data_IF_147103473788
#
_entry.id   IF_147103473788
#
_cell.length_a   1.000
_cell.length_b   1.000
_cell.length_c   1.000
_cell.angle_alpha   90.00
_cell.angle_beta   90.00
_cell.angle_gamma   90.00
#
_symmetry.space_group_name_H-M   'P 1'
#
loop_
_entity.id
_entity.type
_entity.pdbx_description
1 polymer ?
#
# COMPACT_ATOMS: atom_id res chain seq x y z
N UNK A 1 -62.97 2.96 -26.00
CA UNK A 1 -61.51 1.88 -25.99
C UNK A 1 -59.58 3.34 -26.01
N UNK A 2 -60.28 4.14 -24.93
CA UNK A 2 -58.84 5.18 -24.50
C UNK A 2 -57.93 5.06 -23.64
N UNK A 3 -58.71 3.87 -22.21
CA UNK A 3 -57.99 3.82 -21.10
C UNK A 3 -57.83 3.08 -20.27
N UNK A 4 -57.32 1.38 -21.49
CA UNK A 4 -57.05 0.48 -20.72
C UNK A 4 -55.48 0.65 -21.88
N UNK A 5 -54.83 1.53 -22.98
CA UNK A 5 -53.98 1.33 -23.32
C UNK A 5 -52.79 2.10 -22.97
N UNK A 6 -53.72 3.13 -21.54
CA UNK A 6 -52.07 3.63 -20.89
C UNK A 6 -51.65 3.20 -19.52
N UNK A 7 -52.94 2.05 -18.89
CA UNK A 7 -52.71 1.03 -17.97
C UNK A 7 -50.98 0.41 -17.71
N UNK A 8 -51.53 0.15 -19.65
CA UNK A 8 -50.20 -1.16 -19.64
C UNK A 8 -48.67 -0.44 -20.12
N UNK A 9 -48.73 1.01 -19.99
CA UNK A 9 -47.50 1.14 -20.42
C UNK A 9 -46.88 1.99 -18.85
N UNK A 10 -47.60 2.58 -18.32
CA UNK A 10 -46.56 2.59 -16.65
C UNK A 10 -46.40 1.52 -16.04
N UNK A 11 -47.01 0.45 -16.26
CA UNK A 11 -46.28 -1.12 -15.65
C UNK A 11 -44.70 -1.12 -16.47
N UNK A 12 -45.22 -1.13 -17.42
CA UNK A 12 -43.60 -1.18 -18.31
C UNK A 12 -42.66 -0.43 -18.13
N UNK A 13 -42.80 0.88 -17.85
CA UNK A 13 -41.41 1.86 -17.19
C UNK A 13 -41.35 1.03 -15.95
N UNK A 14 -42.34 1.10 -14.97
CA UNK A 14 -42.01 0.68 -13.84
C UNK A 14 -41.01 -0.60 -13.40
N UNK A 15 -41.04 -1.14 -14.25
CA UNK A 15 -40.25 -2.51 -14.57
C UNK A 15 -38.72 -2.54 -15.33
N UNK A 16 -38.83 -1.75 -15.79
CA UNK A 16 -37.61 -1.40 -16.55
C UNK A 16 -37.09 -0.27 -15.67
N UNK A 17 -37.32 0.62 -14.79
CA UNK A 17 -36.65 1.65 -13.72
C UNK A 17 -35.92 0.28 -12.51
N UNK A 18 -36.88 -0.11 -12.16
CA UNK A 18 -36.72 -1.45 -10.84
C UNK A 18 -35.59 -2.40 -11.78
N UNK A 19 -35.47 -2.81 -12.84
CA UNK A 19 -34.53 -4.02 -13.34
C UNK A 19 -33.24 -3.37 -13.15
N UNK A 20 -33.27 -2.00 -14.02
CA UNK A 20 -31.86 -1.50 -13.88
C UNK A 20 -31.86 -0.79 -12.72
N UNK A 21 -32.16 -0.58 -11.84
CA UNK A 21 -31.70 -0.17 -10.30
C UNK A 21 -30.63 -1.30 -10.19
N UNK A 22 -31.78 -2.38 -10.14
CA UNK A 22 -31.01 -4.02 -9.29
C UNK A 22 -29.78 -4.74 -10.08
N UNK A 23 -30.24 -4.21 -10.70
CA UNK A 23 -28.74 -4.71 -11.88
C UNK A 23 -27.31 -3.82 -11.66
N UNK A 24 -27.41 -2.46 -11.55
CA UNK A 24 -26.23 -1.73 -11.22
C UNK A 24 -26.21 -1.47 -9.99
N UNK A 25 -26.29 -2.03 -8.49
CA UNK A 25 -26.56 -2.66 -7.21
C UNK A 25 -25.99 -3.58 -7.02
N UNK A 26 -26.42 -4.10 -7.75
CA UNK A 26 -25.55 -5.91 -7.59
C UNK A 26 -24.32 -5.60 -8.50
N UNK A 27 -23.83 -4.87 -9.44
CA UNK A 27 -22.72 -5.23 -10.14
C UNK A 27 -22.15 -4.09 -9.28
N UNK A 28 -22.27 -3.12 -8.84
CA UNK A 28 -21.55 -2.29 -7.49
C UNK A 28 -20.80 -3.27 -6.47
N UNK A 29 -21.93 -3.71 -6.04
CA UNK A 29 -21.70 -4.51 -4.72
C UNK A 29 -20.53 -5.72 -4.95
N UNK A 30 -20.70 -6.56 -6.48
CA UNK A 30 -19.54 -7.52 -6.97
C UNK A 30 -18.45 -6.67 -7.15
N UNK A 31 -17.92 -5.13 -7.47
CA UNK A 31 -16.89 -4.62 -7.57
C UNK A 31 -16.45 -4.45 -6.15
N UNK A 32 -17.10 -4.02 -5.59
CA UNK A 32 -16.30 -3.94 -3.94
C UNK A 32 -15.94 -5.30 -3.53
N UNK A 33 -16.58 -6.00 -3.65
CA UNK A 33 -16.50 -7.31 -3.38
C UNK A 33 -15.08 -7.41 -3.96
N UNK A 34 -14.81 -7.89 -5.38
CA UNK A 34 -13.60 -8.05 -5.92
C UNK A 34 -12.52 -7.19 -5.51
N UNK A 35 -12.95 -5.91 -5.04
CA UNK A 35 -11.44 -4.99 -4.49
C UNK A 35 -11.29 -5.58 -3.47
N UNK A 36 -11.85 -5.78 -2.12
CA UNK A 36 -11.61 -6.02 -0.58
C UNK A 36 -11.01 -7.70 -1.18
N UNK A 37 -11.12 -8.14 -2.20
CA UNK A 37 -10.58 -10.06 -2.27
C UNK A 37 -9.28 -9.67 -2.91
N UNK A 38 -8.48 -8.45 -3.93
CA UNK A 38 -7.90 -8.04 -4.34
C UNK A 38 -6.43 -7.53 -2.98
N UNK A 39 -7.25 -7.33 -2.13
CA UNK A 39 -6.86 -6.40 -1.06
C UNK A 39 -5.89 -7.86 -0.10
N UNK A 40 -6.86 -8.67 -0.16
CA UNK A 40 -6.56 -9.40 1.08
C UNK A 40 -5.70 -10.32 0.25
N UNK A 41 -6.35 -10.86 -1.38
CA UNK A 41 -4.97 -11.25 -1.78
C UNK A 41 -3.39 -10.47 -1.76
N UNK A 42 -3.35 -9.86 -2.09
CA UNK A 42 -2.10 -8.63 -1.59
C UNK A 42 -1.57 -8.42 -0.44
N UNK A 43 -2.27 -8.73 0.44
CA UNK A 43 -1.44 -9.12 2.27
C UNK A 43 -1.21 -10.18 2.04
N UNK A 44 -1.99 -11.00 1.43
CA UNK A 44 -0.98 -12.52 2.21
C UNK A 44 -0.27 -13.37 1.07
N UNK A 45 -0.20 -12.30 0.41
CA UNK A 45 1.21 -12.30 -0.77
C UNK A 45 2.21 -11.77 0.36
N UNK A 46 2.29 -10.93 0.38
CA UNK A 46 3.08 -9.90 0.85
C UNK A 46 3.72 -10.53 2.46
N UNK A 47 2.87 -10.80 3.16
CA UNK A 47 3.06 -11.43 4.32
C UNK A 47 2.87 -12.77 5.20
N UNK A 48 3.26 -13.55 3.88
CA UNK A 48 2.57 -15.05 4.10
C UNK A 48 3.40 -15.89 5.59
N UNK A 49 3.83 -15.49 6.37
CA UNK A 49 4.23 -15.82 7.76
C UNK A 49 3.50 -15.18 9.03
N UNK A 50 2.74 -14.24 8.16
CA UNK A 50 1.89 -13.07 9.36
C UNK A 50 0.71 -12.93 9.30
N UNK A 51 0.40 -13.74 8.38
CA UNK A 51 -1.21 -13.21 7.59
C UNK A 51 -1.64 -14.84 7.58
N UNK A 52 -2.70 -15.30 8.47
CA UNK A 52 -2.87 -16.68 8.21
C UNK A 52 -4.20 -17.08 7.42
N UNK A 53 -4.79 -15.71 7.07
CA UNK A 53 -6.45 -15.81 6.31
C UNK A 53 -6.88 -14.70 6.37
N UNK A 54 -8.40 -14.79 5.83
CA UNK A 54 -9.08 -14.09 6.35
C UNK A 54 -10.93 -14.79 6.54
N UNK A 55 -11.47 -13.81 7.30
CA UNK A 55 -12.56 -14.15 7.89
C UNK A 55 -13.93 -13.28 7.78
N UNK A 56 -15.19 -14.16 7.86
CA UNK A 56 -15.99 -13.33 8.21
C UNK A 56 -16.81 -13.39 9.61
N UNK A 57 -16.66 -12.12 10.04
CA UNK A 57 -17.36 -12.33 11.35
C UNK A 57 -19.16 -12.29 11.83
N UNK A 58 -19.19 -12.83 12.85
CA UNK A 58 -20.82 -13.17 13.05
C UNK A 58 -21.18 -11.48 13.21
N UNK A 59 -20.61 -10.88 13.32
CA UNK A 59 -21.04 -9.26 12.97
C UNK A 59 -20.81 -8.52 11.31
N UNK A 60 -20.86 -9.69 10.41
CA UNK A 60 -20.81 -9.07 9.32
C UNK A 60 -20.01 -9.07 8.52
N UNK A 61 -18.81 -8.12 9.60
CA UNK A 61 -17.69 -7.42 9.17
C UNK A 61 -16.49 -8.69 8.73
N UNK A 62 -15.77 -8.33 7.30
CA UNK A 62 -14.08 -9.27 7.20
C UNK A 62 -12.82 -8.92 7.79
N UNK A 63 -12.39 -9.73 8.53
CA UNK A 63 -11.27 -9.49 9.26
C UNK A 63 -10.41 -10.30 8.62
N UNK A 64 -8.77 -9.80 8.68
CA UNK A 64 -7.53 -10.09 8.13
C UNK A 64 -7.12 -11.15 9.67
N UNK A 65 -6.95 -11.91 9.45
CA UNK A 65 -6.70 -13.17 10.84
C UNK A 65 -4.89 -13.44 11.01
N UNK A 66 -4.56 -12.68 11.77
CA UNK A 66 -2.88 -12.70 11.86
C UNK A 66 -2.41 -14.38 12.23
N UNK A 67 -1.46 -14.72 12.18
CA UNK A 67 -1.15 -15.98 12.89
C UNK A 67 -1.13 -16.31 13.94
N UNK A 68 -0.61 -15.01 14.61
CA UNK A 68 -0.77 -14.81 15.91
C UNK A 68 -2.39 -15.35 16.67
N UNK A 69 -3.68 -15.04 15.81
CA UNK A 69 -4.84 -15.19 16.61
C UNK A 69 -5.66 -14.01 16.22
N UNK A 70 -4.60 -12.65 16.14
CA UNK A 70 -5.14 -11.40 16.40
C UNK A 70 -6.36 -11.11 14.77
N UNK A 71 -7.17 -10.65 15.31
CA UNK A 71 -7.81 -10.38 14.15
C UNK A 71 -8.22 -8.90 13.93
N UNK A 72 -7.86 -8.57 12.61
CA UNK A 72 -7.80 -7.05 12.16
C UNK A 72 -9.07 -6.52 11.44
N UNK A 73 -10.04 -6.02 11.70
CA UNK A 73 -10.85 -5.73 10.80
C UNK A 73 -10.37 -5.00 9.03
N UNK A 74 -10.71 -5.37 8.27
CA UNK A 74 -10.40 -4.83 6.85
C UNK A 74 -11.03 -3.87 6.17
N UNK A 75 -12.72 -3.21 7.14
CA UNK A 75 -13.53 -2.17 6.88
C UNK A 75 -14.31 -1.66 7.39
N UNK A 76 -14.22 -0.98 8.57
CA UNK A 76 -14.99 -0.44 9.51
C UNK A 76 -16.21 0.04 9.60
N UNK A 77 -16.28 0.16 8.33
CA UNK A 77 -17.84 0.87 7.47
C UNK A 77 -18.17 2.14 7.25
N UNK A 78 -16.95 2.92 8.28
CA UNK A 78 -17.21 4.35 8.04
C UNK A 78 -16.31 5.56 7.29
N UNK A 79 -17.44 6.44 6.66
CA UNK A 79 -16.88 7.11 5.49
C UNK A 79 -16.02 8.33 6.34
N UNK A 80 -14.54 8.17 5.89
CA UNK A 80 -13.33 9.10 6.66
C UNK A 80 -13.12 9.84 5.35
N UNK A 81 -13.26 11.58 6.44
CA UNK A 81 -12.43 12.60 5.53
C UNK A 81 -10.65 11.82 5.69
N UNK A 82 -9.74 12.50 4.55
CA UNK A 82 -8.52 11.81 4.56
C UNK A 82 -7.51 12.50 5.70
N UNK A 83 -7.90 13.62 6.47
CA UNK A 83 -7.53 13.62 7.97
C UNK A 83 -8.05 12.77 8.62
N UNK A 84 -9.37 12.35 8.56
CA UNK A 84 -9.86 10.76 9.21
C UNK A 84 -9.09 9.80 9.49
N UNK A 85 -8.63 9.64 7.63
CA UNK A 85 -7.79 8.48 7.71
C UNK A 85 -6.61 8.46 8.02
N UNK A 86 -5.65 9.31 7.99
CA UNK A 86 -4.59 9.58 8.65
C UNK A 86 -4.49 8.95 10.12
N UNK A 87 -5.60 10.09 10.61
CA UNK A 87 -6.24 9.60 12.30
C UNK A 87 -6.09 8.17 12.67
N UNK A 88 -6.90 7.66 11.73
CA UNK A 88 -7.39 5.95 12.42
C UNK A 88 -8.24 5.01 11.17
N UNK A 89 -7.07 5.12 10.44
CA UNK A 89 -6.86 3.87 8.96
C UNK A 89 -7.60 2.47 9.37
N UNK A 90 -8.43 2.08 8.90
CA UNK A 90 -8.58 0.64 8.58
C UNK A 90 -7.34 0.38 7.85
N UNK A 91 -7.86 -1.41 7.39
CA UNK A 91 -7.15 -1.91 6.28
C UNK A 91 -7.45 -0.99 4.69
N UNK A 92 -8.75 -1.46 4.13
CA UNK A 92 -9.42 -1.31 3.48
C UNK A 92 -8.53 0.64 2.69
N UNK A 93 -8.86 1.38 3.49
CA UNK A 93 -8.35 2.82 4.26
C UNK A 93 -6.78 3.21 3.34
N UNK A 94 -5.83 2.27 3.86
CA UNK A 94 -4.54 2.29 3.62
C UNK A 94 -4.63 1.48 2.36
N UNK A 95 -5.22 1.06 1.78
CA UNK A 95 -5.03 0.47 0.29
C UNK A 95 -5.61 1.19 -0.69
N UNK A 96 -6.44 2.10 -0.26
CA UNK A 96 -7.73 2.55 -0.91
C UNK A 96 -6.84 3.47 -2.46
N UNK A 97 -5.93 4.07 -1.74
CA UNK A 97 -5.20 4.99 -2.71
C UNK A 97 -4.33 4.46 -3.70
N UNK A 98 -4.41 3.81 -5.35
CA UNK A 98 -3.38 3.30 -5.85
C UNK A 98 -1.64 3.80 -6.11
N UNK A 99 -1.17 2.72 -5.74
CA UNK A 99 0.48 3.09 -5.99
C UNK A 99 0.79 2.68 -7.59
N UNK A 100 1.50 3.93 -7.88
CA UNK A 100 1.98 4.12 -9.97
C UNK A 100 2.65 3.05 -9.75
N UNK A 101 2.33 2.05 -10.43
CA UNK A 101 3.31 1.11 -11.00
C UNK A 101 4.43 1.12 -11.59
N UNK A 102 4.59 2.58 -12.56
CA UNK A 102 5.72 3.02 -13.03
C UNK A 102 6.24 4.20 -12.58
N UNK A 103 7.42 4.57 -12.72
CA UNK A 103 8.22 5.92 -12.58
C UNK A 103 7.20 6.82 -13.42
N UNK A 104 6.98 8.12 -12.08
CA UNK A 104 6.14 8.50 -12.69
C UNK A 104 7.17 10.09 -12.58
N UNK A 105 7.08 11.31 -13.69
CA UNK A 105 7.41 12.39 -13.83
C UNK A 105 6.68 13.84 -13.70
N UNK A 106 5.56 13.58 -12.91
CA UNK A 106 4.73 14.74 -12.26
C UNK A 106 4.58 14.52 -10.31
N UNK A 107 4.65 15.86 -10.29
CA UNK A 107 4.35 16.20 -8.95
C UNK A 107 2.95 15.45 -8.58
N UNK A 108 2.21 14.71 -8.03
CA UNK A 108 0.70 14.55 -8.21
C UNK A 108 0.07 15.51 -7.18
N UNK A 109 -0.92 15.67 -7.37
CA UNK A 109 -1.92 16.62 -6.24
C UNK A 109 -2.87 15.94 -5.42
N UNK A 110 -3.44 17.44 -4.97
CA UNK A 110 -4.46 16.51 -3.25
C UNK A 110 -4.04 16.10 -2.47
N UNK A 111 -4.74 14.94 -2.33
CA UNK A 111 -4.30 13.84 -1.38
C UNK A 111 -4.10 12.20 -1.83
N UNK A 112 -3.14 12.75 -3.02
CA UNK A 112 -2.39 11.30 -3.68
C UNK A 112 -1.64 10.78 -2.84
N UNK A 113 -1.81 10.23 -1.96
CA UNK A 113 -0.47 9.67 -1.38
C UNK A 113 -0.51 8.05 -0.66
N UNK A 114 -0.32 7.39 -1.75
CA UNK A 114 -0.63 6.17 -1.72
C UNK A 114 0.69 5.70 -0.57
N UNK A 115 -0.07 4.98 0.49
CA UNK A 115 0.50 4.22 1.42
C UNK A 115 0.92 5.36 2.99
N UNK A 116 0.45 6.39 2.48
CA UNK A 116 0.82 7.53 3.39
C UNK A 116 -0.35 7.40 4.45
N UNK A 117 -1.71 6.79 4.34
CA UNK A 117 -2.31 6.66 5.13
C UNK A 117 -1.84 4.96 5.79
N UNK A 118 -2.02 4.49 7.00
CA UNK A 118 -1.48 3.44 7.58
C UNK A 118 -2.74 3.14 8.49
N UNK A 119 -2.62 1.54 8.13
CA UNK A 119 -3.49 1.01 9.53
C UNK A 119 -2.74 0.66 10.65
N UNK A 120 -2.11 1.42 11.67
CA UNK A 120 -1.65 1.38 12.87
C UNK A 120 -1.65 -0.12 13.11
N UNK A 121 -3.12 -0.98 13.40
CA UNK A 121 -3.35 -2.25 14.17
C UNK A 121 -1.85 -3.04 12.81
N UNK A 122 -2.26 -3.38 12.39
CA UNK A 122 -1.93 -3.80 11.19
C UNK A 122 -0.64 -3.60 11.19
N UNK A 123 -0.32 -2.49 11.04
CA UNK A 123 1.70 -2.56 11.59
C UNK A 123 2.15 -2.97 12.20
N UNK A 124 1.35 -2.31 13.51
CA UNK A 124 1.44 -2.91 15.39
C UNK A 124 1.60 -4.52 15.40
N UNK A 125 0.80 -5.20 14.67
CA UNK A 125 0.76 -7.10 14.85
C UNK A 125 1.82 -7.36 13.56
N UNK A 126 2.22 -6.76 12.22
CA UNK A 126 3.10 -6.76 11.35
C UNK A 126 4.74 -6.67 12.18
N UNK A 127 4.68 -5.82 12.71
CA UNK A 127 6.41 -5.35 12.85
C UNK A 127 6.60 -4.95 14.70
N UNK A 128 5.85 -5.13 15.34
CA UNK A 128 5.49 -4.35 16.57
C UNK A 128 4.83 -3.62 17.34
N UNK A 129 3.48 -3.28 18.19
CA UNK A 129 2.71 -2.73 18.76
C UNK A 129 3.71 -1.26 19.82
N UNK A 130 4.76 -2.17 20.46
CA UNK A 130 5.54 -1.23 21.36
C UNK A 130 6.81 -0.78 20.81
N UNK A 131 7.21 0.32 21.38
CA UNK A 131 8.66 0.36 21.16
C UNK A 131 10.41 -0.47 21.21
N UNK A 132 9.76 -1.41 22.59
CA UNK A 132 10.43 -2.45 22.66
C UNK A 132 10.15 -3.87 21.99
N UNK A 133 8.80 -3.79 21.82
CA UNK A 133 8.45 -5.36 20.36
C UNK A 133 9.45 -5.01 19.38
N UNK A 134 8.87 -3.14 18.98
CA UNK A 134 9.71 -3.04 17.50
C UNK A 134 12.05 -3.57 17.40
N UNK A 135 12.17 -2.95 18.59
CA UNK A 135 13.75 -2.82 19.41
C UNK A 135 14.07 -4.29 19.30
N UNK A 136 13.54 -5.09 19.95
CA UNK A 136 13.27 -6.57 19.99
C UNK A 136 14.24 -7.59 18.44
N UNK A 137 13.13 -6.85 17.38
CA UNK A 137 13.31 -7.47 16.05
C UNK A 137 14.18 -6.33 15.09
N UNK A 138 14.77 -5.43 15.73
CA UNK A 138 15.97 -5.09 14.91
C UNK A 138 17.43 -5.62 14.81
N UNK A 139 17.54 -5.81 13.48
CA UNK A 139 19.05 -6.17 13.03
C UNK A 139 19.84 -5.11 12.23
N UNK A 140 20.69 -5.25 11.95
CA UNK A 140 22.01 -4.27 11.25
C UNK A 140 21.70 -4.72 9.79
N UNK A 141 21.52 -3.67 9.13
CA UNK A 141 21.87 -3.90 7.94
C UNK A 141 23.01 -3.50 7.01
N UNK A 142 23.98 -4.06 6.47
CA UNK A 142 25.13 -2.73 6.32
C UNK A 142 25.50 -2.82 4.91
N UNK A 143 25.71 -1.57 4.52
CA UNK A 143 25.51 -0.89 3.29
C UNK A 143 26.10 0.98 2.86
N UNK A 144 27.06 0.94 2.59
CA UNK A 144 28.04 2.47 1.86
C UNK A 144 28.87 2.30 3.32
N UNK A 145 29.46 1.12 3.59
CA UNK A 145 30.02 1.44 4.74
C UNK A 145 29.55 1.79 6.11
N UNK A 146 28.12 1.31 6.01
CA UNK A 146 27.38 2.01 7.45
C UNK A 146 26.76 0.76 7.81
N UNK A 147 25.95 0.84 9.10
CA UNK A 147 25.30 0.27 9.68
C UNK A 147 23.64 0.62 9.90
N UNK A 148 22.78 -0.02 9.56
CA UNK A 148 21.49 0.73 9.74
C UNK A 148 20.47 -0.40 10.77
N UNK A 149 20.03 -0.35 11.67
CA UNK A 149 19.10 -0.70 12.20
C UNK A 149 18.19 -0.75 11.40
N UNK A 150 17.39 -2.23 11.59
CA UNK A 150 16.12 -2.36 9.91
C UNK A 150 15.35 -3.54 11.15
N UNK A 151 13.96 -3.54 10.65
CA UNK A 151 13.10 -4.62 11.67
C UNK A 151 13.22 -6.14 10.48
N UNK A 152 13.91 -7.05 10.98
CA UNK A 152 13.67 -8.25 10.50
C UNK A 152 12.39 -9.27 10.40
N UNK A 153 11.35 -8.82 10.86
CA UNK A 153 9.72 -9.79 10.78
C UNK A 153 9.33 -9.33 8.93
N UNK A 154 8.64 -10.23 8.42
CA UNK A 154 8.11 -9.97 7.36
C UNK A 154 9.28 -9.73 5.84
N UNK A 155 10.63 -10.13 6.54
CA UNK A 155 11.50 -10.06 5.26
C UNK A 155 12.05 -8.70 5.15
N UNK A 156 11.80 -7.39 6.10
CA UNK A 156 12.17 -6.18 5.68
C UNK A 156 13.63 -5.67 5.62
N UNK A 157 14.28 -5.82 6.14
CA UNK A 157 15.76 -6.23 6.62
C UNK A 157 16.69 -6.91 5.72
N UNK A 158 16.07 -8.18 4.77
CA UNK A 158 16.41 -8.83 3.84
C UNK A 158 16.22 -7.99 2.74
N UNK A 159 14.65 -7.76 2.83
CA UNK A 159 14.85 -6.44 1.38
C UNK A 159 15.42 -5.39 1.36
N UNK A 160 16.08 -4.66 2.18
CA UNK A 160 16.35 -3.40 2.50
C UNK A 160 17.64 -3.78 1.78
N UNK A 161 18.56 -5.03 2.62
CA UNK A 161 19.83 -5.23 1.97
C UNK A 161 20.01 -6.08 0.79
N UNK A 162 19.18 -6.47 0.29
CA UNK A 162 18.93 -6.85 -1.21
C UNK A 162 18.64 -5.53 -2.12
N UNK A 163 17.78 -4.50 -1.74
CA UNK A 163 17.66 -3.40 -2.31
C UNK A 163 19.37 -2.58 -2.87
N UNK A 164 19.69 -2.65 -1.26
CA UNK A 164 20.74 -1.49 -1.24
C UNK A 164 22.13 -2.13 -2.14
N UNK A 165 22.14 -3.97 -2.23
CA UNK A 165 22.93 -4.59 -3.11
C UNK A 165 22.78 -4.18 -4.34
N UNK A 166 21.65 -3.90 -5.32
CA UNK A 166 21.00 -4.06 -6.35
C UNK A 166 21.86 -2.07 -6.87
N UNK A 167 21.49 -1.67 -5.58
CA UNK A 167 21.81 -0.32 -5.82
C UNK A 167 23.00 -0.05 -6.07
N UNK A 168 24.48 -0.49 -5.43
CA UNK A 168 25.61 -0.88 -5.34
C UNK A 168 26.11 -1.20 -6.57
N UNK A 169 25.52 -2.20 -7.54
CA UNK A 169 25.34 -2.30 -8.82
C UNK A 169 25.28 -1.44 -9.97
N UNK A 170 23.99 -0.93 -9.84
CA UNK A 170 23.69 0.43 -9.97
C UNK A 170 24.47 1.47 -10.37
N UNK A 171 25.32 1.71 -9.15
CA UNK A 171 26.19 2.96 -8.88
C UNK A 171 27.42 2.57 -9.54
N UNK A 172 28.14 1.69 -9.82
CA UNK A 172 28.98 1.01 -10.12
C UNK A 172 29.04 1.38 -11.52
N UNK A 173 27.79 1.49 -12.05
CA UNK A 173 27.81 1.78 -13.95
C UNK A 173 27.52 3.26 -14.05
N UNK A 174 26.58 3.73 -13.45
CA UNK A 174 25.96 5.09 -13.31
C UNK A 174 26.61 5.48 -11.61
N UNK A 175 27.43 6.21 -12.01
CA UNK A 175 28.06 7.00 -10.83
C UNK A 175 27.32 7.90 -9.53
N UNK A 176 26.53 8.89 -10.41
CA UNK A 176 25.72 9.88 -10.75
C UNK A 176 24.79 9.31 -9.50
N UNK A 177 24.18 8.19 -9.64
CA UNK A 177 22.98 7.42 -8.51
C UNK A 177 23.96 7.86 -7.21
N UNK A 178 25.13 7.28 -7.13
CA UNK A 178 25.42 7.23 -5.68
C UNK A 178 25.11 8.64 -4.99
N UNK A 179 24.64 9.74 -5.58
CA UNK A 179 24.39 11.04 -5.51
C UNK A 179 23.34 11.45 -4.77
N UNK A 180 22.64 10.22 -5.11
CA UNK A 180 21.13 10.29 -4.46
C UNK A 180 21.12 8.97 -3.39
N UNK A 181 21.60 8.33 -3.30
CA UNK A 181 21.78 7.39 -2.09
C UNK A 181 22.59 7.80 -0.76
N UNK A 182 23.96 8.08 -1.18
CA UNK A 182 24.76 8.41 0.25
C UNK A 182 25.12 9.91 0.44
N UNK A 183 25.31 10.17 1.76
CA UNK A 183 24.61 9.52 3.04
C UNK A 183 23.98 9.13 2.89
N UNK A 184 23.44 7.80 3.68
CA UNK A 184 22.24 8.11 4.04
C UNK A 184 21.77 8.57 5.03
N UNK A 185 20.51 8.98 5.57
CA UNK A 185 19.67 10.15 6.17
C UNK A 185 19.53 9.57 7.51
N UNK A 186 19.23 8.27 6.91
CA UNK A 186 18.80 7.21 8.54
C UNK A 186 17.57 6.57 8.63
N UNK A 187 17.29 4.98 9.34
CA UNK A 187 16.65 4.44 9.39
C UNK A 187 15.63 4.14 10.41
N UNK A 188 15.95 3.39 11.30
CA UNK A 188 14.99 3.17 12.42
C UNK A 188 14.90 4.50 13.65
N UNK A 189 13.96 5.05 13.72
CA UNK A 189 13.92 6.32 14.63
C UNK A 189 12.56 6.05 15.23
N UNK A 190 12.30 5.69 16.84
CA UNK A 190 11.42 5.62 17.32
C UNK A 190 10.89 7.10 17.50
N UNK A 191 9.82 7.44 17.07
CA UNK A 191 9.41 9.15 17.23
C UNK A 191 7.46 8.99 16.54
N UNK A 192 7.15 10.04 17.13
CA UNK A 192 5.90 10.40 15.92
C UNK A 192 6.25 11.67 15.32
N UNK A 193 5.62 11.67 13.68
CA UNK A 193 5.15 12.04 13.02
C UNK A 193 5.30 13.73 13.43
N UNK A 194 6.21 14.62 13.13
CA UNK A 194 6.23 16.19 13.31
C UNK A 194 4.51 16.74 13.40
N UNK A 195 4.29 17.86 14.64
CA UNK A 195 2.78 17.84 14.63
C UNK A 195 1.64 16.84 14.44
N UNK A 196 1.95 15.70 14.84
CA UNK A 196 0.62 14.22 15.14
C UNK A 196 1.23 13.84 16.39
N UNK A 197 0.30 12.96 16.58
CA UNK A 197 0.00 11.53 17.85
C UNK A 197 0.74 10.31 17.14
N UNK A 198 0.11 10.33 15.46
CA UNK A 198 0.95 9.15 14.96
C UNK A 198 2.43 8.83 15.02
N UNK A 199 2.61 7.47 14.71
CA UNK A 199 3.86 6.89 15.04
C UNK A 199 4.49 6.87 13.06
N UNK A 200 5.84 7.78 13.14
CA UNK A 200 6.13 7.52 12.04
C UNK A 200 6.62 6.03 11.43
N UNK A 201 7.00 5.60 10.14
CA UNK A 201 7.62 4.40 9.46
C UNK A 201 8.63 3.81 9.93
N UNK A 202 9.65 4.85 10.68
CA UNK A 202 11.06 4.67 10.67
C UNK A 202 10.94 4.50 12.30
N UNK A 203 9.54 4.40 12.94
CA UNK A 203 9.83 4.00 14.08
C UNK A 203 9.05 2.86 14.29
N UNK A 204 8.86 1.90 13.15
CA UNK A 204 8.44 0.71 13.07
C UNK A 204 9.95 -0.26 12.45
N UNK A 205 10.90 0.84 12.23
CA UNK A 205 11.90 0.08 11.41
C UNK A 205 11.85 -0.37 10.23
N UNK A 206 11.11 -0.17 8.88
CA UNK A 206 10.56 -0.40 7.81
C UNK A 206 10.65 0.89 7.21
N UNK A 207 11.40 1.80 7.53
CA UNK A 207 11.63 2.90 6.07
C UNK A 207 13.15 2.96 6.69
N UNK A 208 13.71 4.02 5.22
CA UNK A 208 15.06 4.28 5.41
C UNK A 208 14.55 5.74 4.57
N UNK A 209 15.60 6.78 4.26
CA UNK A 209 15.54 8.01 4.24
C UNK A 209 16.96 7.59 3.50
N UNK A 210 16.92 8.15 2.18
CA UNK A 210 18.41 8.89 1.52
C UNK A 210 19.27 9.73 1.70
N UNK A 211 19.97 9.93 0.92
CA UNK A 211 20.48 10.91 0.79
C UNK A 211 18.80 12.16 0.89
N UNK A 212 19.46 13.31 1.71
CA UNK A 212 18.44 14.61 1.44
C UNK A 212 19.49 15.50 0.93
N UNK A 213 18.44 16.28 -0.01
CA UNK A 213 18.87 17.72 -0.49
C UNK A 213 18.10 18.40 -0.08
N UNK A 214 18.11 19.92 0.19
CA UNK A 214 17.07 21.18 -0.07
C UNK A 214 15.85 20.61 -0.81
N UNK A 215 14.92 21.13 -0.46
CA UNK A 215 13.69 20.85 -1.51
C UNK A 215 13.06 18.55 -1.84
N UNK A 216 14.15 18.31 -1.20
CA UNK A 216 12.86 16.77 -1.09
C UNK A 216 11.83 16.51 -0.46
N UNK A 217 11.51 17.24 0.73
CA UNK A 217 10.13 17.30 1.66
C UNK A 217 9.17 18.46 1.30
N UNK A 218 8.01 18.23 1.44
CA UNK A 218 7.27 19.35 0.97
C UNK A 218 7.03 20.28 1.43
N UNK A 219 7.56 20.32 2.93
CA UNK A 219 7.62 21.14 4.59
C UNK A 219 8.37 22.47 4.02
N UNK A 220 9.49 22.36 2.93
CA UNK A 220 10.45 22.86 2.80
C UNK A 220 10.58 23.39 1.53
N UNK A 221 10.03 23.15 0.77
CA UNK A 221 10.00 22.89 -1.11
C UNK A 221 8.56 23.47 -1.60
N UNK A 222 9.16 24.29 -2.52
CA UNK A 222 8.48 25.10 -3.45
C UNK A 222 7.67 23.83 -4.64
N UNK A 223 6.49 23.78 -5.06
CA UNK A 223 6.32 23.20 -6.30
C UNK A 223 6.95 22.98 -7.24
N UNK A 224 7.31 23.53 -7.71
CA UNK A 224 8.44 23.94 -9.27
C UNK A 224 9.73 23.62 -8.82
N UNK A 225 10.30 23.81 -7.53
CA UNK A 225 11.29 22.76 -7.34
C UNK A 225 11.37 21.44 -7.03
N UNK A 226 10.35 21.13 -6.61
CA UNK A 226 9.99 19.55 -6.49
C UNK A 226 9.48 19.19 -7.98
N UNK A 227 8.78 20.00 -9.08
CA UNK A 227 8.80 19.22 -10.18
C UNK A 227 10.02 19.04 -10.92
N UNK A 228 10.79 19.76 -10.89
CA UNK A 228 12.31 19.79 -11.32
C UNK A 228 13.02 18.79 -10.75
N UNK A 229 12.58 18.22 -9.22
CA UNK A 229 13.80 17.30 -8.83
C UNK A 229 12.49 15.99 -9.38
N UNK A 230 11.49 15.86 -9.29
CA UNK A 230 11.28 14.47 -10.06
C UNK A 230 11.59 13.97 -10.97
N UNK A 231 11.18 15.35 -12.26
CA UNK A 231 12.00 15.17 -13.23
C UNK A 231 13.29 14.73 -13.18
N UNK A 232 14.40 15.06 -12.52
CA UNK A 232 15.88 14.33 -12.23
C UNK A 232 16.15 13.25 -11.96
N UNK A 233 14.84 12.88 -10.89
CA UNK A 233 15.25 11.42 -9.87
C UNK A 233 15.32 10.50 -10.52
N UNK A 234 17.00 9.31 -10.85
CA UNK A 234 17.06 8.26 -11.15
C UNK A 234 15.63 7.13 -11.12
N UNK A 235 15.41 7.24 -12.22
CA UNK A 235 14.45 5.51 -12.14
C UNK A 235 15.27 4.75 -12.05
N UNK A 236 16.01 4.09 -11.77
CA UNK A 236 17.34 3.05 -11.65
C UNK A 236 16.79 2.91 -10.15
N UNK A 237 17.17 4.11 -9.66
CA UNK A 237 17.08 4.27 -8.04
C UNK A 237 15.65 3.61 -7.41
N UNK A 238 14.61 4.13 -7.97
CA UNK A 238 13.21 3.85 -7.38
C UNK A 238 12.90 2.47 -8.07
N UNK A 239 13.29 1.67 -9.52
CA UNK A 239 12.79 0.97 -9.68
C UNK A 239 13.68 -0.60 -8.77
N UNK A 240 14.61 -0.27 -8.52
CA UNK A 240 15.36 -1.46 -7.37
C UNK A 240 14.79 -0.91 -6.02
N UNK A 241 14.68 0.00 -5.61
CA UNK A 241 14.11 -0.33 -4.05
C UNK A 241 12.62 -0.63 -4.41
N UNK A 242 11.88 -0.52 -5.29
CA UNK A 242 10.31 -0.84 -5.53
C UNK A 242 10.37 -2.37 -5.95
N UNK A 243 11.22 -3.27 -6.72
CA UNK A 243 11.66 -4.33 -6.86
C UNK A 243 11.88 -5.37 -5.45
N UNK A 244 12.14 -4.70 -4.55
CA UNK A 244 12.42 -5.27 -3.20
C UNK A 244 11.13 -4.87 -2.13
N UNK A 245 10.08 -4.12 -2.71
CA UNK A 245 8.78 -3.77 -1.85
C UNK A 245 8.65 -3.07 -1.17
N UNK A 246 9.51 -1.60 -1.22
CA UNK A 246 9.63 -0.41 -0.88
C UNK A 246 8.41 0.68 -1.83
N UNK A 247 7.75 1.67 -1.04
CA UNK A 247 7.14 2.38 -1.76
C UNK A 247 8.07 3.61 -1.78
N UNK A 248 8.28 4.15 -3.12
CA UNK A 248 8.82 5.83 -3.04
C UNK A 248 7.67 6.71 -2.43
N UNK A 249 7.96 8.22 -1.61
CA UNK A 249 7.23 9.02 -0.99
C UNK A 249 7.50 10.18 -2.22
N UNK A 250 8.46 9.91 -3.09
CA UNK A 250 8.02 10.67 -4.48
C UNK A 250 7.08 10.87 -4.95
N UNK A 251 6.31 9.36 -5.02
CA UNK A 251 4.66 9.68 -5.45
C UNK A 251 3.50 9.94 -4.82
N UNK A 252 3.89 10.90 -3.92
CA UNK A 252 3.33 11.34 -3.01
C UNK A 252 2.40 12.75 -3.45
N UNK A 253 1.52 12.96 -3.12
CA UNK A 253 1.14 14.78 -3.32
C UNK A 253 1.42 15.51 -2.39
N UNK A 254 2.11 15.10 -1.13
CA UNK A 254 2.84 15.60 -0.05
C UNK A 254 3.88 14.70 -0.26
N UNK A 255 4.94 14.87 -0.92
CA UNK A 255 6.62 14.55 -1.90
C UNK A 255 7.29 14.21 -0.57
N UNK A 256 7.99 13.10 -0.34
CA UNK A 256 9.25 12.94 0.44
C UNK A 256 10.43 12.70 -0.43
N UNK A 257 10.84 13.03 -1.63
CA UNK A 257 11.51 12.45 -2.24
C UNK A 257 13.07 11.21 -1.81
N UNK A 258 13.83 11.63 -0.51
CA UNK A 258 14.24 10.76 0.31
C UNK A 258 14.38 9.33 0.93
N UNK A 259 12.39 9.26 1.09
CA UNK A 259 11.83 8.77 1.77
C UNK A 259 11.10 7.30 1.25
N UNK A 260 12.01 6.11 1.58
CA UNK A 260 10.89 4.99 0.92
C UNK A 260 11.26 4.10 2.26
N UNK A 261 10.05 3.29 1.99
CA UNK A 261 8.94 2.51 3.11
C UNK A 261 8.91 1.00 2.68
N UNK A 262 9.21 0.15 3.05
CA UNK A 262 8.58 -1.35 2.85
C UNK A 262 7.00 -1.47 3.21
N UNK A 263 6.02 -1.39 2.03
CA UNK A 263 4.96 -2.08 1.99
C UNK A 263 4.84 -2.40 1.03
N UNK A 264 5.42 -4.02 0.99
CA UNK A 264 5.43 -5.04 -0.39
C UNK A 264 3.72 -5.54 -0.57
N UNK A 265 2.91 -5.24 -0.07
CA UNK A 265 1.16 -5.37 -0.58
C UNK A 265 0.85 -4.53 -1.61
N UNK A 266 1.43 -2.98 -1.27
CA UNK A 266 1.05 -1.77 -2.04
C UNK A 266 1.82 -2.28 -3.44
N UNK A 267 2.90 -2.91 -3.44
CA UNK A 267 3.73 -2.71 -4.48
C UNK A 267 3.01 -4.25 -5.71
N UNK A 268 2.53 -5.10 -4.13
CA UNK A 268 2.02 -6.38 -5.21
C UNK A 268 0.70 -5.89 -5.92
N UNK A 269 0.12 -5.45 -5.17
CA UNK A 269 -1.48 -4.96 -5.62
C UNK A 269 -1.23 -4.07 -6.99
N UNK A 270 -0.43 -3.10 -6.86
CA UNK A 270 -0.04 -2.14 -7.90
C UNK A 270 0.08 -2.76 -9.32
N UNK A 271 0.96 -3.90 -9.13
CA UNK A 271 1.61 -4.55 -10.43
C UNK A 271 0.83 -5.71 -10.87
N UNK A 272 -0.22 -6.28 -10.23
CA UNK A 272 -1.58 -6.88 -10.13
C UNK A 272 -2.69 -5.59 -11.17
N UNK A 273 -3.08 -4.71 -10.29
CA UNK A 273 -4.08 -3.89 -10.83
C UNK A 273 -3.85 -3.32 -12.67
N UNK A 274 -2.36 -2.87 -12.46
CA UNK A 274 -1.90 -2.51 -13.98
C UNK A 274 -2.06 -4.00 -15.12
N UNK A 275 -1.97 -5.11 -14.40
CA UNK A 275 -2.02 -6.17 -15.62
C UNK A 275 -3.43 -6.60 -16.02
N UNK A 276 -4.46 -5.97 -14.66
CA UNK A 276 -5.54 -6.83 -14.71
C UNK A 276 -6.59 -6.41 -16.41
N UNK A 277 -6.46 -7.30 -17.31
CA UNK A 277 -7.16 -7.33 -18.63
C UNK A 277 -8.63 -7.85 -18.66
N UNK A 278 -9.34 -7.87 -17.40
CA UNK A 278 -10.43 -8.67 -16.92
C UNK A 278 -10.44 -9.75 -16.65
N UNK A 279 -11.87 -10.64 -16.63
CA UNK A 279 -11.56 -12.08 -16.12
C UNK A 279 -11.87 -12.25 -15.09
N UNK A 280 -11.37 -12.80 -14.01
CA UNK A 280 -11.35 -13.53 -12.59
C UNK A 280 -10.58 -11.92 -11.77
N UNK A 281 -11.51 -12.44 -10.96
CA UNK A 281 -11.24 -11.56 -9.59
C UNK A 281 -9.69 -11.16 -9.48
N UNK A 282 -9.48 -12.54 -9.40
CA UNK A 282 -7.43 -12.15 -8.81
C UNK A 282 -7.06 -11.61 -10.34
N UNK A 283 -7.38 -11.68 -11.44
CA UNK A 283 -6.43 -11.31 -12.77
C UNK A 283 -5.71 -10.32 -12.17
N UNK A 284 -4.31 -10.66 -13.25
CA UNK A 284 -2.63 -10.00 -13.19
C UNK A 284 -2.30 -10.23 -11.91
N UNK A 285 -2.75 -11.18 -10.96
CA UNK A 285 -1.55 -12.10 -9.87
C UNK A 285 -0.74 -13.09 -10.43
N UNK A 286 -0.08 -13.41 -9.56
CA UNK A 286 0.77 -14.83 -10.10
C UNK A 286 -0.09 -15.90 -10.09
N UNK A 287 -0.02 -16.44 -11.25
CA UNK A 287 -0.81 -17.83 -11.60
C UNK A 287 0.27 -19.04 -10.57
N UNK A 288 0.63 -18.77 -9.75
CA UNK A 288 1.25 -20.11 -9.09
C UNK A 288 0.16 -20.94 -8.13
N UNK A 289 0.77 -22.20 -7.88
CA UNK A 289 -0.10 -22.90 -6.92
C UNK A 289 -0.39 -22.30 -5.66
N UNK A 290 0.51 -21.67 -5.05
CA UNK A 290 0.10 -20.70 -3.69
C UNK A 290 -0.59 -20.02 -4.08
N UNK A 291 -0.58 -18.74 -5.08
CA UNK A 291 -1.90 -17.72 -5.08
C UNK A 291 -3.21 -18.72 -5.16
N UNK A 292 -3.17 -19.43 -6.21
CA UNK A 292 -4.48 -20.14 -6.55
C UNK A 292 -5.62 -20.89 -5.25
N UNK A 293 -3.83 -21.27 -4.37
CA UNK A 293 -4.90 -21.66 -3.04
C UNK A 293 -5.27 -19.98 -2.14
N UNK A 294 -4.46 -19.28 -2.33
CA UNK A 294 -5.15 -18.06 -1.37
C UNK A 294 -6.85 -17.83 -1.70
N UNK A 295 -6.81 -17.79 -3.44
CA UNK A 295 -7.71 -17.14 -3.87
C UNK A 295 -9.21 -18.34 -3.10
N UNK A 296 -9.27 -19.43 -3.56
CA UNK A 296 -9.84 -20.44 -2.64
C UNK A 296 -9.94 -20.29 -1.41
N UNK A 297 -9.27 -20.08 -0.82
CA UNK A 297 -9.53 -19.68 1.38
C UNK A 297 -10.28 -18.18 0.90
N UNK A 298 -9.37 -17.53 0.38
CA UNK A 298 -10.34 -16.04 0.59
C UNK A 298 -11.84 -16.28 -0.08
N UNK A 299 -12.26 -16.90 -0.98
CA UNK A 299 -14.09 -17.20 -1.55
C UNK A 299 -14.44 -18.06 -0.56
N UNK A 300 -13.42 -19.26 -0.10
CA UNK A 300 -14.51 -19.84 0.84
C UNK A 300 -14.96 -19.07 2.08
N UNK A 301 -14.41 -18.04 2.53
CA UNK A 301 -13.83 -17.66 3.90
C UNK A 301 -14.97 -15.78 3.90
N UNK A 302 -15.67 -15.68 2.54
CA UNK A 302 -16.19 -14.74 2.35
C UNK A 302 -17.78 -15.43 1.79
N UNK A 303 -17.79 -16.28 1.55
CA UNK A 303 -19.46 -17.17 1.48
C UNK A 303 -20.34 -16.57 2.30
#
# INVERSE_FOLDING_TARGET
MWLVAALALLTAIGRAAYGTNTAVFAQSATRADDGMKRDLLALMLAYPDAISGAERGGDGRVYVVMASGERIVYDDGREKSFEQQLAGADIQDSLSIPYPPDMIRTVPEGNSDPGRVRCYALLGALYGSTRAAVEANLCSVRTGGGHYPFNRKNGAAAALEAAMGDLAGIIAVQPEVGGYVYPISGTYNYRVIAGTSRLSPHAFGIAIDLRSKPGDYRRHAAREQAQRRIESYPEALVSAMESHGFIWGGKWAHFDFLHFEYRPELIIKSRADAKKSGGEWYAGFPEDARTIALVRSIDAALR
#
